data_IF_279261697962
#
_entry.id   IF_279261697962
#
_cell.length_a   1.000
_cell.length_b   1.000
_cell.length_c   1.000
_cell.angle_alpha   90.00
_cell.angle_beta   90.00
_cell.angle_gamma   90.00
#
_symmetry.space_group_name_H-M   'P 1'
#
loop_
_entity.id
_entity.type
_entity.pdbx_description
1 polymer ?
#
# COMPACT_ATOMS: atom_id res chain seq x y z
N UNK A 1 2.48 4.79 6.31
CA UNK A 1 2.94 3.78 5.38
C UNK A 1 3.81 3.08 6.00
N UNK A 2 3.55 1.08 5.46
CA UNK A 2 4.39 0.58 6.06
C UNK A 2 4.72 -0.74 5.15
N UNK A 3 6.62 -0.51 5.00
CA UNK A 3 6.94 -1.09 3.94
C UNK A 3 8.15 -1.57 4.52
N UNK A 4 8.53 -2.67 3.36
CA UNK A 4 9.93 -3.57 3.22
C UNK A 4 10.60 -3.72 1.47
N UNK A 5 11.93 -2.98 2.24
CA UNK A 5 12.91 -2.87 0.81
C UNK A 5 14.12 -3.57 1.21
N UNK A 6 14.51 -4.66 0.43
CA UNK A 6 15.61 -5.48 0.36
C UNK A 6 17.07 -4.31 0.17
N UNK A 7 16.26 -4.25 -1.45
CA UNK A 7 17.72 -3.48 -1.94
C UNK A 7 17.47 -2.10 -2.42
N UNK A 8 16.87 -1.42 -1.73
CA UNK A 8 16.68 -0.38 -2.21
C UNK A 8 14.92 0.31 -2.80
N UNK A 9 15.25 -0.09 -4.14
CA UNK A 9 13.75 0.21 -5.13
C UNK A 9 12.86 0.32 -4.21
N UNK A 10 12.13 -0.46 -3.90
CA UNK A 10 10.77 -0.49 -2.83
C UNK A 10 10.92 0.73 -1.92
N UNK A 11 12.03 0.80 -1.23
CA UNK A 11 11.82 2.51 -0.60
C UNK A 11 11.81 3.95 -1.55
N UNK A 12 12.71 3.79 -2.75
CA UNK A 12 12.16 4.70 -3.49
C UNK A 12 10.86 4.73 -4.06
N UNK A 13 10.31 3.77 -4.67
CA UNK A 13 8.82 3.86 -4.72
C UNK A 13 7.95 4.21 -3.65
N UNK A 14 8.18 3.95 -2.26
CA UNK A 14 8.16 4.57 -0.96
C UNK A 14 7.59 5.91 -0.91
N UNK A 15 8.89 6.24 -1.17
CA UNK A 15 9.29 7.84 -1.17
C UNK A 15 8.16 8.41 -2.01
N UNK A 16 8.05 7.99 -3.25
CA UNK A 16 7.35 8.25 -4.37
C UNK A 16 5.89 8.64 -4.36
N UNK A 17 5.30 7.39 -3.53
CA UNK A 17 3.91 7.46 -2.92
C UNK A 17 3.53 8.37 -1.56
N UNK A 18 4.83 7.96 -0.69
CA UNK A 18 4.32 9.42 0.12
C UNK A 18 4.70 10.82 -0.44
N UNK A 19 5.71 11.00 -1.52
CA UNK A 19 5.24 12.59 -2.41
C UNK A 19 4.15 13.07 -2.57
N UNK A 20 3.44 11.67 -3.37
CA UNK A 20 2.10 11.76 -4.30
C UNK A 20 0.60 12.38 -2.88
N UNK A 21 1.01 11.05 -1.58
CA UNK A 21 0.31 11.62 -0.62
C UNK A 21 0.30 13.30 0.11
N UNK A 22 1.41 13.42 0.08
CA UNK A 22 1.63 14.87 0.78
C UNK A 22 1.49 16.17 0.14
N UNK A 23 1.26 15.99 -1.33
CA UNK A 23 0.93 16.89 -2.51
C UNK A 23 -0.76 16.73 -2.47
N UNK A 24 -1.17 16.15 -1.84
CA UNK A 24 -3.31 15.73 -1.54
C UNK A 24 -2.92 15.93 -0.15
N UNK A 25 -2.33 16.17 0.50
CA UNK A 25 -2.40 17.30 2.17
C UNK A 25 -2.43 16.47 3.11
N UNK A 26 -1.79 15.32 3.17
CA UNK A 26 -1.49 14.06 4.05
C UNK A 26 -0.29 14.28 5.33
N UNK A 27 -0.57 14.27 6.31
CA UNK A 27 0.83 14.26 6.97
C UNK A 27 1.48 12.90 6.66
N UNK A 28 2.59 12.40 6.45
CA UNK A 28 2.80 11.11 5.76
C UNK A 28 4.22 10.59 6.88
N UNK A 29 3.52 9.36 7.11
CA UNK A 29 5.18 8.55 7.93
C UNK A 29 5.45 7.54 7.87
N UNK A 30 7.00 7.20 6.92
CA UNK A 30 7.24 5.82 6.28
C UNK A 30 7.86 5.37 7.63
N UNK A 31 7.62 3.62 7.50
CA UNK A 31 8.16 2.90 8.38
C UNK A 31 8.52 1.40 7.65
N UNK A 32 9.71 1.40 7.83
CA UNK A 32 10.29 0.23 7.51
C UNK A 32 10.31 -0.57 8.38
N UNK A 33 9.47 -2.05 8.04
CA UNK A 33 9.00 -3.06 8.83
C UNK A 33 9.51 -3.68 9.26
N UNK A 34 11.37 -3.93 8.71
CA UNK A 34 12.35 -4.91 9.38
C UNK A 34 13.27 -3.81 10.46
N UNK A 35 12.65 -2.27 10.75
CA UNK A 35 13.41 -1.46 11.62
C UNK A 35 12.51 -0.92 12.47
N UNK A 36 11.17 -1.66 12.79
CA UNK A 36 10.39 -0.99 13.67
C UNK A 36 10.54 -0.76 15.33
N UNK A 37 10.55 0.42 15.72
CA UNK A 37 10.31 0.69 17.20
C UNK A 37 8.95 0.69 17.78
N UNK A 38 9.01 0.64 19.30
CA UNK A 38 7.70 0.60 19.67
C UNK A 38 7.03 1.97 19.04
N UNK A 39 7.40 2.88 19.11
CA UNK A 39 6.56 4.37 18.66
C UNK A 39 5.91 4.07 17.31
N UNK A 40 6.57 3.38 16.36
CA UNK A 40 6.09 2.88 14.86
C UNK A 40 4.51 2.40 15.21
N UNK A 41 4.12 1.18 16.16
CA UNK A 41 3.36 0.91 16.02
C UNK A 41 1.82 2.01 16.40
N UNK A 42 2.38 3.21 17.38
CA UNK A 42 1.28 4.19 17.59
C UNK A 42 0.75 4.82 16.15
N UNK A 43 2.10 5.43 15.86
CA UNK A 43 2.17 5.72 14.80
C UNK A 43 0.76 4.93 13.36
N UNK A 44 1.16 3.92 13.26
CA UNK A 44 0.23 2.90 12.63
C UNK A 44 -1.08 3.28 13.39
N UNK A 45 -1.21 3.06 14.36
CA UNK A 45 -2.40 2.74 15.01
C UNK A 45 -3.50 3.72 15.06
N UNK A 46 -2.64 5.20 15.23
CA UNK A 46 -3.49 6.05 14.67
C UNK A 46 -3.97 6.82 13.72
N UNK A 47 -2.83 6.63 12.85
CA UNK A 47 -3.28 6.90 11.50
C UNK A 47 -4.93 6.70 10.34
N UNK A 48 -5.00 7.42 9.46
CA UNK A 48 -6.30 6.96 8.59
C UNK A 48 -6.13 6.19 7.87
N UNK A 49 -5.29 5.85 7.22
CA UNK A 49 -4.92 5.02 6.09
C UNK A 49 -3.57 4.67 6.62
N UNK A 50 -3.40 3.25 5.70
CA UNK A 50 -2.23 3.02 5.55
C UNK A 50 -1.61 2.47 4.44
N UNK A 51 -0.67 2.61 3.42
CA UNK A 51 -0.08 2.34 2.63
C UNK A 51 1.01 0.89 2.69
N UNK A 52 0.34 -0.04 2.32
CA UNK A 52 1.40 -1.35 2.51
C UNK A 52 2.24 -1.16 1.20
N UNK A 53 3.88 -1.55 1.52
CA UNK A 53 4.86 -1.92 0.18
C UNK A 53 5.68 -2.96 0.43
N UNK A 54 5.72 -3.72 -0.13
CA UNK A 54 6.98 -4.75 -0.26
C UNK A 54 7.13 -5.44 -1.45
N UNK A 55 8.28 -5.58 -1.71
CA UNK A 55 9.36 -5.99 -2.81
C UNK A 55 8.64 -7.69 -3.02
N UNK A 56 8.36 -8.25 -4.78
CA UNK A 56 8.21 -9.50 -4.50
C UNK A 56 8.97 -10.11 -4.38
N UNK A 57 9.12 -11.34 -3.66
CA UNK A 57 9.95 -12.57 -3.59
C UNK A 57 9.63 -13.47 -3.70
N UNK A 58 9.80 -14.60 -4.78
CA UNK A 58 9.24 -15.32 -4.83
C UNK A 58 7.77 -15.73 -5.27
N UNK A 59 7.40 -14.92 -5.53
CA UNK A 59 6.08 -14.43 -6.08
C UNK A 59 5.14 -14.03 -4.63
N UNK A 60 6.03 -13.81 -3.85
CA UNK A 60 4.69 -13.14 -2.43
C UNK A 60 5.54 -11.87 -1.93
N UNK A 61 4.75 -11.72 -0.95
CA UNK A 61 5.31 -10.35 -0.40
C UNK A 61 6.88 -11.06 0.23
N UNK A 62 7.95 -9.91 0.95
CA UNK A 62 8.90 -10.42 1.54
C UNK A 62 8.74 -11.19 2.86
N UNK A 63 9.89 -12.23 3.39
CA UNK A 63 9.60 -12.57 4.58
C UNK A 63 9.74 -11.28 5.79
N UNK A 64 10.19 -10.48 5.66
CA UNK A 64 9.96 -9.60 6.77
C UNK A 64 8.65 -8.72 6.85
N UNK A 65 8.34 -8.18 6.06
CA UNK A 65 6.61 -7.96 5.73
C UNK A 65 5.88 -9.07 6.41
N UNK A 66 5.84 -10.33 6.02
CA UNK A 66 5.11 -11.37 6.40
C UNK A 66 5.50 -11.32 7.68
N UNK A 67 6.62 -11.47 8.32
CA UNK A 67 6.82 -11.39 10.28
C UNK A 67 5.93 -9.81 10.71
N UNK A 68 5.88 -8.80 9.99
CA UNK A 68 5.28 -7.72 10.35
C UNK A 68 3.90 -8.27 10.27
N UNK A 69 3.12 -8.92 8.96
CA UNK A 69 1.86 -9.10 9.18
C UNK A 69 1.43 -10.00 10.29
N UNK A 70 2.11 -10.93 11.09
CA UNK A 70 2.22 -11.94 11.61
C UNK A 70 2.42 -10.94 13.37
N UNK A 71 2.77 -9.83 13.54
CA UNK A 71 2.87 -8.81 14.62
C UNK A 71 1.69 -8.32 15.12
N UNK A 72 0.53 -8.21 14.00
CA UNK A 72 -0.63 -7.50 13.82
C UNK A 72 -1.63 -8.12 14.21
N UNK A 73 -1.54 -9.37 14.76
CA UNK A 73 -2.77 -10.56 14.90
C UNK A 73 -3.30 -9.69 16.09
N UNK A 74 -2.80 -9.18 17.34
CA UNK A 74 -3.52 -8.35 18.25
C UNK A 74 -4.78 -7.46 17.76
N UNK A 75 -3.71 -6.47 16.77
CA UNK A 75 -4.56 -5.57 16.63
C UNK A 75 -5.89 -5.58 15.25
N UNK A 76 -5.64 -7.09 14.44
CA UNK A 76 -6.43 -7.51 13.88
C UNK A 76 -8.05 -8.25 14.96
N UNK A 77 -8.01 -9.12 16.29
CA UNK A 77 -8.92 -9.35 17.09
C UNK A 77 -9.19 -8.22 17.48
N UNK A 78 -8.52 -7.07 17.81
CA UNK A 78 -9.35 -5.99 18.39
C UNK A 78 -9.78 -4.83 17.59
N UNK A 79 -10.06 -5.03 16.20
CA UNK A 79 -10.26 -4.26 15.43
C UNK A 79 -9.72 -2.55 15.28
N UNK A 80 -8.33 -2.46 15.35
CA UNK A 80 -7.86 -1.31 16.10
C UNK A 80 -7.50 -0.79 14.67
N UNK A 81 -7.20 -1.28 13.43
CA UNK A 81 -7.60 -1.18 11.80
C UNK A 81 -8.58 -0.47 11.24
N UNK A 82 -9.94 -1.63 12.00
CA UNK A 82 -11.03 -1.56 11.03
C UNK A 82 -11.55 0.18 10.41
N UNK A 83 -11.93 0.32 9.04
CA UNK A 83 -12.46 0.77 8.56
C UNK A 83 -11.59 2.22 8.47
N UNK A 84 -9.99 1.72 8.67
CA UNK A 84 -9.07 2.87 8.07
C UNK A 84 -8.90 2.37 6.46
N UNK A 85 -8.63 3.05 5.81
CA UNK A 85 -8.10 3.09 3.89
C UNK A 85 -6.76 2.29 4.02
N UNK A 86 -6.64 1.24 3.11
CA UNK A 86 -5.53 1.02 3.01
C UNK A 86 -5.43 0.57 1.06
N UNK A 87 -3.94 0.99 0.89
CA UNK A 87 -4.07 0.31 -0.93
C UNK A 87 -2.21 -0.47 -0.80
N UNK A 88 -1.81 -1.07 -1.81
CA UNK A 88 -0.65 -1.47 -1.75
C UNK A 88 -0.15 -1.00 -3.25
N UNK A 89 1.41 -1.42 -2.94
CA UNK A 89 2.61 -1.70 -4.04
C UNK A 89 3.28 -2.46 -4.02
N UNK A 90 4.01 -3.40 -4.80
CA UNK A 90 5.19 -3.97 -5.01
C UNK A 90 6.19 -3.77 -6.48
N UNK A 91 7.42 -4.16 -6.31
CA UNK A 91 8.27 -4.19 -7.66
C UNK A 91 8.62 -5.59 -7.42
N UNK A 92 9.08 -5.94 -8.73
CA UNK A 92 10.19 -7.06 -9.20
C UNK A 92 11.15 -6.99 -9.94
N UNK A 93 12.05 -7.71 -10.59
CA UNK A 93 12.93 -7.54 -11.11
C UNK A 93 12.44 -8.42 -12.57
N UNK A 94 11.40 -9.35 -12.91
CA UNK A 94 10.44 -9.35 -13.89
C UNK A 94 9.38 -8.25 -14.24
N UNK A 95 8.87 -8.38 -15.30
CA UNK A 95 7.73 -7.59 -15.59
C UNK A 95 6.81 -8.08 -15.14
N UNK A 96 6.36 -9.16 -15.33
CA UNK A 96 5.35 -10.06 -14.55
C UNK A 96 5.79 -10.02 -13.26
N UNK A 97 6.49 -11.13 -12.81
CA UNK A 97 7.55 -11.48 -11.62
C UNK A 97 5.73 -11.86 -10.56
N UNK A 98 5.05 -12.38 -11.40
CA UNK A 98 3.56 -12.86 -10.24
C UNK A 98 3.33 -11.36 -9.40
N UNK A 99 3.90 -10.08 -9.54
CA UNK A 99 3.38 -9.05 -8.54
C UNK A 99 1.74 -9.11 -8.25
N UNK A 100 0.64 -9.54 -9.40
CA UNK A 100 -0.59 -9.75 -8.88
C UNK A 100 -0.73 -10.24 -7.69
N UNK A 101 0.33 -11.49 -7.42
CA UNK A 101 -0.26 -12.40 -6.50
C UNK A 101 0.52 -11.41 -4.44
N UNK A 102 1.52 -10.88 -4.80
CA UNK A 102 1.89 -9.86 -4.11
C UNK A 102 1.06 -8.69 -3.98
N UNK A 103 0.49 -8.40 -4.54
CA UNK A 103 -0.43 -7.33 -4.80
C UNK A 103 -2.03 -7.51 -3.90
N UNK A 104 -2.69 -8.86 -3.92
CA UNK A 104 -3.68 -9.88 -3.79
C UNK A 104 -3.21 -10.14 -2.22
N UNK A 105 -2.01 -10.20 -2.18
CA UNK A 105 -1.83 -10.84 -0.51
C UNK A 105 -1.72 -9.52 -0.02
N UNK A 106 -1.36 -8.33 -0.11
CA UNK A 106 -1.36 -7.22 0.81
C UNK A 106 -2.85 -6.28 0.67
N UNK A 107 -3.95 -7.02 -0.41
CA UNK A 107 -5.01 -7.23 0.02
C UNK A 107 -6.14 -7.53 0.79
N UNK A 108 -5.66 -9.10 1.02
CA UNK A 108 -6.11 -9.69 1.85
C UNK A 108 -5.87 -9.56 3.20
N UNK A 109 -4.56 -8.88 3.39
CA UNK A 109 -3.99 -8.44 4.66
C UNK A 109 -4.80 -7.44 5.07
N UNK A 110 -5.19 -6.40 4.18
CA UNK A 110 -5.92 -5.11 4.58
C UNK A 110 -7.26 -5.71 4.79
N UNK A 111 -8.08 -6.22 3.96
CA UNK A 111 -9.24 -6.90 4.31
C UNK A 111 -9.58 -7.92 6.12
N UNK A 112 -8.73 -8.40 6.41
CA UNK A 112 -8.25 -9.37 7.56
C UNK A 112 -8.37 -8.43 8.77
N UNK A 113 -7.68 -6.61 8.49
CA UNK A 113 -7.61 -5.81 9.32
C UNK A 113 -9.49 -5.19 9.51
N UNK A 114 -10.29 -5.62 8.14
CA UNK A 114 -11.64 -4.96 8.12
C UNK A 114 -10.94 -3.44 7.60
N UNK A 115 -10.03 -3.07 6.42
CA UNK A 115 -10.02 -2.13 6.45
C UNK A 115 -10.21 -2.15 4.45
N UNK A 116 -10.97 -0.66 4.27
CA UNK A 116 -11.04 -0.26 2.83
C UNK A 116 -9.86 -0.18 1.92
N UNK A 117 -10.15 -1.18 1.22
CA UNK A 117 -8.80 -1.11 -0.02
C UNK A 117 -9.36 -0.42 -1.41
N UNK A 118 -8.15 0.70 -1.27
CA UNK A 118 -7.94 1.67 -2.74
C UNK A 118 -7.37 0.83 -4.01
N UNK A 119 -7.73 0.89 -4.79
CA UNK A 119 -7.37 0.47 -6.39
C UNK A 119 -6.53 1.42 -6.45
N UNK A 120 -5.62 1.29 -7.84
CA UNK A 120 -4.68 2.17 -8.14
C UNK A 120 -5.27 3.51 -8.95
N UNK A 121 -6.91 2.57 -9.64
CA UNK A 121 -7.47 3.94 -10.35
C UNK A 121 -7.16 4.47 -11.86
N UNK A 122 -5.97 3.99 -12.12
CA UNK A 122 -5.58 4.45 -13.54
C UNK A 122 -6.13 3.16 -14.27
N UNK A 123 -6.11 3.22 -16.37
CA UNK A 123 -6.37 2.34 -16.86
C UNK A 123 -4.57 1.88 -17.11
N UNK A 124 -4.67 0.95 -17.67
CA UNK A 124 -3.15 -0.17 -17.73
C UNK A 124 -2.94 0.79 -19.13
N UNK A 125 -1.70 1.73 -18.99
CA UNK A 125 -0.75 2.16 -20.00
C UNK A 125 -0.11 1.17 -20.44
N UNK A 126 0.75 1.98 -22.03
CA UNK A 126 1.44 1.07 -22.74
C UNK A 126 1.04 -0.39 -23.46
N UNK A 127 -0.71 -0.28 -24.07
CA UNK A 127 -1.82 -1.23 -23.96
C UNK A 127 -2.05 -1.16 -25.56
N UNK A 128 -1.47 -0.15 -26.58
CA UNK A 128 -1.94 0.52 -27.67
C UNK A 128 -0.85 0.61 -28.63
N UNK A 129 -0.55 0.50 -30.22
CA UNK A 129 0.00 0.94 -31.06
C UNK A 129 0.43 2.14 -30.74
N UNK A 130 0.01 3.01 -30.35
CA UNK A 130 0.22 4.83 -30.02
C UNK A 130 0.96 4.68 -28.55
N UNK A 131 0.85 4.02 -27.56
CA UNK A 131 1.46 3.94 -25.94
C UNK A 131 2.56 3.27 -25.89
N UNK A 132 3.22 4.14 -24.45
CA UNK A 132 4.86 3.36 -24.30
C UNK A 132 4.97 3.18 -23.13
N UNK A 133 6.36 2.71 -23.03
CA UNK A 133 6.81 2.82 -21.64
C UNK A 133 7.02 3.51 -20.52
N UNK A 134 6.74 4.73 -20.79
CA UNK A 134 6.67 6.07 -20.51
C UNK A 134 5.17 6.61 -19.75
N UNK A 135 3.97 5.77 -19.95
CA UNK A 135 2.88 6.02 -20.03
C UNK A 135 2.81 5.12 -18.60
N UNK A 136 1.64 5.98 -17.56
CA UNK A 136 1.46 5.25 -16.64
C UNK A 136 0.98 4.20 -16.51
N UNK A 137 1.12 3.55 -15.12
CA UNK A 137 0.67 2.26 -15.10
C UNK A 137 1.17 1.09 -16.33
N UNK A 138 2.14 1.51 -16.30
CA UNK A 138 2.43 0.93 -18.14
C UNK A 138 2.73 -0.92 -17.94
N UNK A 139 2.83 -1.39 -16.25
CA UNK A 139 2.95 -2.78 -16.35
C UNK A 139 1.55 -3.44 -16.28
N UNK A 140 0.58 -2.82 -16.13
CA UNK A 140 -1.11 -2.85 -16.27
C UNK A 140 -1.98 -3.01 -14.84
N UNK A 141 -1.12 -3.09 -13.65
CA UNK A 141 -2.04 -3.17 -11.99
C UNK A 141 -3.16 -2.88 -12.08
N UNK A 142 -4.23 -3.20 -11.77
CA UNK A 142 -5.68 -2.51 -11.07
C UNK A 142 -5.29 -2.29 -9.76
N UNK A 143 -5.52 -3.03 -9.13
CA UNK A 143 -5.83 -3.23 -7.73
C UNK A 143 -4.42 -3.10 -7.22
N UNK A 144 -3.30 -2.29 -7.65
CA UNK A 144 -2.73 -1.45 -6.91
C UNK A 144 -1.18 -0.90 -7.77
N UNK A 145 -0.20 -0.72 -7.18
CA UNK A 145 0.72 -0.08 -8.03
C UNK A 145 2.11 -1.54 -8.39
N UNK A 146 2.23 -1.43 -9.44
CA UNK A 146 3.41 -2.66 -9.48
C UNK A 146 4.70 -1.84 -10.12
N UNK A 147 5.90 -2.13 -10.04
CA UNK A 147 6.84 -1.63 -10.42
C UNK A 147 7.55 -2.94 -10.83
N UNK A 148 9.06 -2.45 -11.73
CA UNK A 148 10.13 -3.23 -12.34
C UNK A 148 10.86 -2.45 -12.63
N UNK A 149 12.09 -3.21 -12.19
CA UNK A 149 13.29 -2.78 -11.44
C UNK A 149 14.50 -3.70 -11.49
N UNK A 150 15.55 -3.16 -13.31
CA UNK A 150 16.47 -4.32 -12.74
C UNK A 150 17.26 -5.24 -11.72
N UNK A 151 17.65 -6.27 -11.53
CA UNK A 151 17.94 -6.64 -10.46
C UNK A 151 19.40 -5.89 -10.08
N UNK A 152 20.18 -5.64 -10.87
CA UNK A 152 21.49 -5.15 -11.11
C UNK A 152 21.65 -3.75 -10.56
N UNK A 153 20.16 -2.71 -11.23
CA UNK A 153 20.38 -1.44 -11.18
C UNK A 153 20.57 -1.14 -9.80
N UNK A 154 20.89 0.09 -9.34
CA UNK A 154 21.05 1.10 -8.27
C UNK A 154 19.25 1.58 -8.13
N UNK A 155 19.04 1.86 -6.20
CA UNK A 155 18.05 2.12 -5.66
C UNK A 155 17.48 3.71 -6.71
N UNK A 156 18.25 4.32 -7.19
CA UNK A 156 17.71 5.23 -8.00
C UNK A 156 17.37 5.76 -9.62
N UNK A 157 17.45 4.03 -9.94
CA UNK A 157 17.52 3.60 -11.40
C UNK A 157 15.54 3.32 -11.22
N UNK A 158 15.42 3.41 -10.65
CA UNK A 158 13.87 3.00 -10.93
C UNK A 158 12.82 3.81 -12.12
N UNK A 159 12.14 2.93 -12.81
CA UNK A 159 11.80 3.75 -14.17
C UNK A 159 10.70 4.77 -14.31
N UNK A 160 11.20 5.68 -14.52
CA UNK A 160 10.29 7.26 -13.84
C UNK A 160 8.45 7.02 -14.06
N UNK A 161 8.25 6.34 -15.18
CA UNK A 161 6.79 5.74 -14.98
C UNK A 161 6.10 5.17 -14.06
N UNK A 162 6.45 3.63 -13.33
CA UNK A 162 6.54 3.45 -11.90
C UNK A 162 6.49 4.33 -11.17
N UNK A 163 7.41 5.04 -10.61
CA UNK A 163 7.73 6.78 -9.84
C UNK A 163 6.68 7.24 -10.35
N UNK A 164 6.08 7.79 -10.93
CA UNK A 164 5.10 8.53 -11.21
C UNK A 164 3.69 7.58 -10.62
N UNK A 165 3.75 6.53 -11.32
CA UNK A 165 2.41 5.45 -10.74
C UNK A 165 2.10 5.54 -9.59
N UNK A 166 3.56 4.75 -8.68
CA UNK A 166 3.23 4.96 -7.24
C UNK A 166 2.69 6.36 -6.92
N UNK A 167 3.53 7.73 -7.14
CA UNK A 167 3.17 9.09 -6.72
C UNK A 167 1.53 9.34 -6.96
N UNK A 168 0.97 8.69 -7.96
CA UNK A 168 -0.36 8.84 -8.20
C UNK A 168 -1.41 8.07 -7.11
N UNK A 169 -0.67 6.79 -6.93
CA UNK A 169 -1.63 5.84 -5.86
C UNK A 169 -1.43 6.85 -4.73
N UNK A 170 -0.58 7.40 -4.19
CA UNK A 170 -0.52 7.95 -2.86
C UNK A 170 -1.56 9.29 -3.04
N UNK A 171 -1.30 9.84 -3.87
CA UNK A 171 -2.13 11.12 -4.06
C UNK A 171 -3.32 10.46 -3.85
N UNK A 172 -4.38 9.44 -4.46
CA UNK A 172 -5.09 9.02 -4.86
C UNK A 172 -5.90 8.35 -3.31
N UNK A 173 -5.28 7.96 -2.46
CA UNK A 173 -5.16 6.91 -1.28
C UNK A 173 -5.21 8.76 -0.28
N UNK A 174 -4.76 9.37 -0.48
CA UNK A 174 -4.60 10.59 0.32
C UNK A 174 -6.09 11.21 0.24
N UNK A 175 -6.56 11.41 -1.22
CA UNK A 175 -7.80 12.25 -1.63
C UNK A 175 -8.84 11.21 -0.91
N UNK A 176 -8.82 9.99 -0.91
CA UNK A 176 -10.39 8.87 -0.55
C UNK A 176 -10.23 9.18 1.07
N UNK A 177 -8.85 9.20 1.12
CA UNK A 177 -9.22 8.62 2.72
C UNK A 177 -9.57 10.13 3.46
N UNK A 178 -9.43 11.03 2.64
CA UNK A 178 -9.96 12.66 3.35
C UNK A 178 -11.80 12.90 2.87
N UNK A 179 -12.01 12.12 1.92
CA UNK A 179 -13.71 11.97 1.23
C UNK A 179 -14.17 11.55 2.42
N UNK A 180 -13.56 9.97 2.47
CA UNK A 180 -14.20 8.87 3.58
C UNK A 180 -14.75 9.58 5.12
N UNK A 181 -13.17 10.50 5.80
CA UNK A 181 -13.26 10.95 6.82
C UNK A 181 -13.99 12.68 6.81
N UNK A 182 -14.47 13.29 5.99
CA UNK A 182 -14.93 14.10 5.70
C UNK A 182 -16.82 13.35 5.75
N UNK A 183 -17.00 12.64 4.27
CA UNK A 183 -18.52 11.56 5.00
C UNK A 183 -18.65 11.12 6.34
N UNK A 184 -18.02 10.42 6.94
CA UNK A 184 -17.89 9.65 8.65
C UNK A 184 -18.30 11.23 9.37
N UNK A 185 -17.86 12.64 9.12
CA UNK A 185 -18.14 13.75 10.26
C UNK A 185 -19.06 14.13 10.27
N UNK A 186 -19.79 13.87 8.55
CA UNK A 186 -20.91 14.63 8.16
C UNK A 186 -22.49 13.35 8.63
N UNK A 187 -21.83 12.22 8.73
CA UNK A 187 -23.20 11.08 8.55
C UNK A 187 -22.41 10.32 9.97
N UNK A 188 -22.59 11.17 11.18
CA UNK A 188 -22.05 9.66 12.16
C UNK A 188 -23.48 8.30 12.15
N UNK A 189 -22.59 7.33 11.92
CA UNK A 189 -23.90 6.07 11.21
C UNK A 189 -23.99 5.51 12.61
N UNK A 190 -24.73 5.09 13.11
CA UNK A 190 -25.29 4.00 14.57
C UNK A 190 -24.31 2.74 13.82
N UNK A 191 -23.73 2.27 15.04
CA UNK A 191 -23.14 1.12 15.23
C UNK A 191 -24.24 0.06 14.49
N UNK A 192 -23.14 -0.70 13.14
CA UNK A 192 -24.13 -1.73 12.72
C UNK A 192 -24.55 -2.92 13.57
N UNK A 193 -25.66 -3.20 13.51
CA UNK A 193 -26.79 -4.63 14.22
C UNK A 193 -25.61 -5.76 14.11
N UNK A 194 -25.36 -5.78 15.86
CA UNK A 194 -24.71 -7.11 15.44
C UNK A 194 -23.04 -7.28 15.85
N UNK A 195 -22.47 -5.90 15.65
CA UNK A 195 -21.28 -5.94 16.37
C UNK A 195 -20.84 -6.41 17.78
N UNK A 196 -21.52 -7.26 18.04
CA UNK A 196 -21.00 -7.69 19.32
C UNK A 196 -19.61 -8.25 19.25
N UNK A 197 -18.77 -7.40 20.56
CA UNK A 197 -17.08 -8.81 20.92
C UNK A 197 -17.57 -9.69 20.38
N UNK A 198 -16.34 -10.46 20.14
CA UNK A 198 -16.48 -11.74 20.18
C UNK A 198 -16.00 -11.95 21.85
N UNK A 199 -16.10 -12.72 21.92
CA UNK A 199 -15.77 -13.08 23.86
C UNK A 199 -14.23 -13.78 23.63
N UNK A 200 -13.05 -13.19 24.79
CA UNK A 200 -12.40 -13.07 25.00
C UNK A 200 -11.94 -14.73 25.18
N UNK A 201 -11.27 -15.25 24.32
CA UNK A 201 -10.33 -16.70 24.58
C UNK A 201 -8.93 -16.48 24.92
#
# INVERSE_FOLDING_TARGET
MAYHSGFGHTASLAAAVAAGAAEAGADVRMIAVDRMGETDWDVLDAADGIVFGSATYMGNVSAAFQSFAEQTGRRCIEGTWRDKVAAGFTNSGAKSGDKLNTLLSLAVFAAQHHMHWVNLGLPPGWNSSTSGEDDLNRLGFFIGAGAQTDVDANSDQVHPSDVRTCRHLGWRVAHVTRQLNVGRAASPVASAPGASSAPAH
#
